data_IF_241220889634
#
_entry.id   IF_241220889634
#
_cell.length_a   1.000
_cell.length_b   1.000
_cell.length_c   1.000
_cell.angle_alpha   90.00
_cell.angle_beta   90.00
_cell.angle_gamma   90.00
#
_symmetry.space_group_name_H-M   'P 1'
#
loop_
_entity.id
_entity.type
_entity.pdbx_description
1 polymer ?
#
# COMPACT_ATOMS: atom_id res chain seq x y z
N UNK A 1 10.13 12.10 17.15
CA UNK A 1 9.16 10.87 18.47
C UNK A 1 9.11 9.79 17.17
N UNK A 2 9.48 8.51 17.92
CA UNK A 2 8.80 7.72 17.03
C UNK A 2 7.46 7.52 17.11
N UNK A 3 6.51 7.13 16.27
CA UNK A 3 5.15 6.76 15.76
C UNK A 3 5.11 5.41 16.23
N UNK A 4 4.53 4.91 17.44
CA UNK A 4 4.58 3.65 17.27
C UNK A 4 3.14 3.06 16.77
N UNK A 5 2.21 3.68 16.28
CA UNK A 5 0.92 3.06 15.23
C UNK A 5 1.61 3.22 13.98
N UNK A 6 2.79 3.61 13.71
CA UNK A 6 4.02 3.30 12.24
C UNK A 6 4.49 2.56 12.39
N UNK A 7 5.34 2.31 13.09
CA UNK A 7 6.23 0.85 13.45
C UNK A 7 5.10 -0.09 13.43
N UNK A 8 4.05 -0.10 14.22
CA UNK A 8 3.68 -1.31 14.28
C UNK A 8 2.80 -1.93 13.00
N UNK A 9 2.08 -0.55 11.99
CA UNK A 9 1.64 -1.08 10.72
C UNK A 9 2.77 -1.63 9.80
N UNK A 10 4.29 -0.56 9.94
CA UNK A 10 5.70 -1.17 9.30
C UNK A 10 5.40 -3.27 9.47
N UNK A 11 5.84 -3.21 10.87
CA UNK A 11 6.08 -4.71 10.94
C UNK A 11 5.03 -5.29 10.60
N UNK A 12 3.83 -5.43 11.32
CA UNK A 12 2.76 -6.54 10.54
C UNK A 12 2.06 -6.24 9.36
N UNK A 13 2.27 -5.29 8.51
CA UNK A 13 1.72 -5.48 6.92
C UNK A 13 3.32 -5.83 6.31
N UNK A 14 4.19 -5.99 7.03
CA UNK A 14 5.28 -6.29 6.14
C UNK A 14 5.34 -8.17 6.27
N UNK A 15 5.06 -8.48 7.53
CA UNK A 15 4.86 -10.03 8.38
C UNK A 15 3.64 -10.73 7.22
N UNK A 16 2.02 -9.82 7.43
CA UNK A 16 1.26 -10.11 6.44
C UNK A 16 1.38 -10.17 5.30
N UNK A 17 2.15 -9.11 4.56
CA UNK A 17 3.31 -9.59 3.00
C UNK A 17 3.50 -10.68 2.70
N UNK A 18 4.21 -11.28 3.89
CA UNK A 18 5.54 -12.45 3.81
C UNK A 18 4.51 -13.29 3.93
N UNK A 19 3.30 -14.00 4.87
CA UNK A 19 2.52 -14.70 4.96
C UNK A 19 1.94 -15.06 3.97
N UNK A 20 1.13 -13.57 3.15
CA UNK A 20 0.64 -13.74 2.43
C UNK A 20 1.02 -14.65 0.49
N UNK A 21 1.93 -14.39 0.86
CA UNK A 21 2.91 -14.68 -0.28
C UNK A 21 3.10 -15.94 -0.15
N UNK A 22 3.89 -16.19 1.13
CA UNK A 22 4.04 -17.85 1.19
C UNK A 22 2.64 -18.60 0.91
N UNK A 23 1.69 -18.67 1.22
CA UNK A 23 0.43 -19.19 0.88
C UNK A 23 0.40 -19.18 -0.71
N UNK A 24 0.35 -18.20 -1.04
CA UNK A 24 0.29 -18.12 -2.61
C UNK A 24 1.15 -18.96 -3.38
N UNK A 25 2.51 -19.12 -3.05
CA UNK A 25 3.04 -19.82 -3.54
C UNK A 25 4.08 -19.04 -4.41
N UNK A 26 4.51 -19.85 -5.51
CA UNK A 26 5.36 -18.79 -6.42
C UNK A 26 4.91 -17.40 -6.47
N UNK A 27 5.50 -16.63 -6.23
CA UNK A 27 4.73 -15.30 -6.74
C UNK A 27 5.21 -14.84 -8.07
N UNK A 28 4.62 -14.16 -9.04
CA UNK A 28 5.20 -13.74 -10.44
C UNK A 28 6.18 -12.95 -10.35
N UNK A 29 6.87 -12.29 -9.33
CA UNK A 29 7.62 -11.50 -9.12
C UNK A 29 9.59 -12.30 -8.95
N UNK A 30 9.06 -13.28 -8.83
CA UNK A 30 10.42 -14.41 -8.52
C UNK A 30 11.61 -14.29 -9.80
N UNK A 31 11.18 -14.31 -10.79
CA UNK A 31 11.30 -13.90 -11.72
C UNK A 31 12.23 -12.95 -12.95
N UNK A 32 11.65 -11.34 -11.97
CA UNK A 32 11.63 -10.36 -12.13
C UNK A 32 12.54 -10.00 -12.46
N UNK A 33 13.17 -9.09 -13.66
CA UNK A 33 14.31 -8.18 -13.40
C UNK A 33 14.87 -7.37 -12.70
N UNK A 34 16.09 -7.10 -12.40
CA UNK A 34 16.68 -6.09 -11.45
C UNK A 34 15.23 -4.33 -11.45
N UNK A 35 15.65 -4.07 -12.74
CA UNK A 35 14.28 -3.14 -13.26
C UNK A 35 12.95 -3.21 -12.74
N UNK A 36 12.53 -4.40 -13.18
CA UNK A 36 11.17 -4.71 -11.96
C UNK A 36 11.13 -4.55 -11.05
N UNK A 37 11.88 -5.12 -10.34
CA UNK A 37 12.16 -5.15 -8.81
C UNK A 37 12.02 -3.43 -8.30
N UNK A 38 13.22 -2.60 -8.84
CA UNK A 38 13.17 -1.54 -8.42
C UNK A 38 12.00 -0.60 -8.93
N UNK A 39 11.29 -0.85 -10.00
CA UNK A 39 10.14 -0.26 -9.85
C UNK A 39 9.07 -0.68 -9.04
N UNK A 40 8.66 -1.96 -9.05
CA UNK A 40 8.08 -1.94 -7.58
C UNK A 40 8.12 -1.64 -6.50
N UNK A 41 9.70 -1.68 -6.06
CA UNK A 41 9.74 -1.51 -4.44
C UNK A 41 10.16 0.55 -4.50
N UNK A 42 10.20 0.87 -5.73
CA UNK A 42 10.50 2.51 -5.31
C UNK A 42 9.71 3.63 -6.38
N UNK A 43 10.01 3.24 -7.81
CA UNK A 43 8.91 3.91 -8.90
C UNK A 43 7.70 3.75 -8.52
N UNK A 44 6.78 2.60 -8.52
CA UNK A 44 5.60 2.79 -8.79
C UNK A 44 5.02 3.03 -7.40
N UNK A 45 5.23 2.70 -5.96
CA UNK A 45 4.37 3.10 -4.73
C UNK A 45 4.93 4.84 -4.45
N UNK A 46 6.17 5.45 -5.11
CA UNK A 46 6.08 6.99 -5.73
C UNK A 46 5.33 7.48 -5.88
N UNK A 47 4.84 7.09 -7.25
CA UNK A 47 4.22 7.07 -8.55
C UNK A 47 2.57 7.20 -7.78
N UNK A 48 2.18 6.05 -7.38
CA UNK A 48 0.87 5.86 -7.03
C UNK A 48 0.30 6.62 -5.36
N UNK A 49 1.38 6.87 -4.79
CA UNK A 49 0.78 8.02 -3.22
C UNK A 49 0.92 9.05 -3.91
N UNK A 50 1.55 9.32 -5.01
CA UNK A 50 1.62 10.71 -5.51
C UNK A 50 0.55 10.86 -6.17
N UNK A 51 -0.81 9.65 -6.92
CA UNK A 51 -1.67 10.27 -7.68
C UNK A 51 -2.72 10.07 -6.47
N UNK A 52 -2.75 8.86 -6.16
CA UNK A 52 -4.06 8.48 -5.09
C UNK A 52 -3.62 9.49 -3.51
N UNK A 53 -2.70 9.84 -3.24
CA UNK A 53 -2.73 10.53 -2.22
C UNK A 53 -2.72 11.89 -2.16
N UNK A 54 -1.45 11.75 -2.72
CA UNK A 54 -1.27 13.23 -3.10
C UNK A 54 -2.28 14.30 -4.01
N UNK A 55 -2.97 13.35 -5.02
CA UNK A 55 -3.61 14.70 -5.45
C UNK A 55 -5.43 14.24 -5.33
N UNK A 56 -6.13 12.76 -5.12
CA UNK A 56 -7.20 12.20 -4.79
C UNK A 56 -7.54 12.56 -3.57
N UNK A 57 -6.60 12.03 -2.27
CA UNK A 57 -7.18 12.25 -0.89
C UNK A 57 -6.88 13.91 -0.69
N UNK A 58 -6.01 14.36 -1.12
CA UNK A 58 -5.67 15.54 -1.18
C UNK A 58 -6.75 16.89 -1.29
N UNK A 59 -6.82 16.64 -2.51
CA UNK A 59 -7.99 17.32 -3.37
C UNK A 59 -9.46 17.21 -2.12
N UNK A 60 -9.71 16.37 -1.97
CA UNK A 60 -11.03 15.59 -1.31
C UNK A 60 -10.54 16.38 0.04
N UNK A 61 -9.77 16.12 0.70
CA UNK A 61 -9.44 16.42 1.87
C UNK A 61 -9.48 18.51 2.17
N UNK A 62 -9.65 19.43 0.89
CA UNK A 62 -10.03 20.20 1.19
C UNK A 62 -11.58 20.52 1.10
N UNK A 63 -12.30 19.30 0.89
CA UNK A 63 -13.99 19.33 0.77
C UNK A 63 -14.24 19.14 2.45
N UNK A 64 -15.73 19.86 2.72
CA UNK A 64 -15.84 19.35 3.87
C UNK A 64 -16.93 18.02 4.46
N UNK A 65 -17.18 17.59 3.13
CA UNK A 65 -17.29 16.15 2.77
C UNK A 65 -16.34 15.25 3.09
N UNK A 66 -14.84 15.13 2.55
CA UNK A 66 -14.18 14.68 2.38
C UNK A 66 -13.27 14.60 4.03
N UNK A 67 -13.55 15.59 4.76
CA UNK A 67 -12.69 15.75 6.13
C UNK A 67 -13.29 15.02 6.66
N UNK A 68 -15.08 14.74 6.36
CA UNK A 68 -15.74 13.38 7.07
C UNK A 68 -15.21 12.62 7.71
N UNK A 69 -15.34 12.10 9.40
CA UNK A 69 -14.57 10.55 9.70
C UNK A 69 -15.76 9.22 9.61
N UNK A 70 -15.37 8.12 9.30
CA UNK A 70 -16.39 6.88 9.35
C UNK A 70 -14.81 6.11 9.85
N UNK A 71 -15.57 5.63 10.99
CA UNK A 71 -14.78 4.48 11.81
C UNK A 71 -12.91 5.22 12.32
N UNK A 72 -13.01 6.36 12.24
CA UNK A 72 -11.46 7.35 12.10
C UNK A 72 -10.90 7.69 11.30
N UNK A 73 -11.52 6.26 9.64
CA UNK A 73 -10.94 7.10 8.48
C UNK A 73 -11.07 8.46 7.78
N UNK A 74 -10.80 8.99 6.90
CA UNK A 74 -11.71 10.25 6.48
C UNK A 74 -12.28 9.18 5.21
N UNK A 75 -13.59 10.41 4.65
CA UNK A 75 -14.08 9.43 3.75
C UNK A 75 -12.95 9.88 1.98
N UNK A 76 -12.07 10.87 2.32
CA UNK A 76 -11.20 11.08 1.17
C UNK A 76 -10.14 10.17 0.91
N UNK A 77 -9.67 9.05 2.41
CA UNK A 77 -8.93 8.26 2.07
C UNK A 77 -9.99 6.70 1.75
N UNK A 78 -10.89 6.89 2.55
CA UNK A 78 -11.49 5.93 1.68
C UNK A 78 -12.41 5.78 0.05
N UNK A 79 -12.21 6.83 -0.38
CA UNK A 79 -12.11 7.19 -1.55
C UNK A 79 -11.42 6.87 -2.57
N UNK A 80 -10.14 7.35 -1.23
CA UNK A 80 -8.68 6.99 -2.68
C UNK A 80 -8.46 6.07 -2.62
N UNK A 81 -8.66 5.18 -1.46
CA UNK A 81 -8.62 3.61 -1.33
C UNK A 81 -9.86 2.68 -2.07
N UNK A 82 -10.56 3.07 -2.45
CA UNK A 82 -11.31 2.52 -3.40
C UNK A 82 -11.17 2.36 -5.03
N UNK A 83 -10.75 3.48 -5.48
CA UNK A 83 -10.35 4.21 -6.21
C UNK A 83 -8.62 3.40 -6.80
N UNK A 84 -7.55 3.16 -5.96
CA UNK A 84 -6.58 2.76 -5.78
C UNK A 84 -6.85 1.22 -5.99
N UNK A 85 -8.01 0.37 -5.61
CA UNK A 85 -8.14 -0.90 -5.58
C UNK A 85 -8.74 -1.14 -7.04
N UNK A 86 -9.42 -0.51 -6.82
CA UNK A 86 -10.24 -0.05 -8.58
C UNK A 86 -9.62 -0.38 -9.91
N UNK A 87 -8.45 0.41 -9.56
CA UNK A 87 -7.13 0.79 -10.68
C UNK A 87 -6.37 -0.74 -10.68
N UNK A 88 -6.57 -1.57 -9.64
CA UNK A 88 -5.84 -2.48 -9.66
C UNK A 88 -6.14 -3.25 -10.31
N UNK A 89 -8.20 -3.91 -9.88
CA UNK A 89 -8.74 -4.31 -10.58
C UNK A 89 -8.94 -4.54 -12.07
N UNK A 90 -8.65 -3.08 -12.76
CA UNK A 90 -8.13 -3.07 -14.57
C UNK A 90 -7.21 -4.01 -15.04
N UNK A 91 -6.14 -4.36 -13.84
CA UNK A 91 -5.19 -5.43 -14.54
C UNK A 91 -5.29 -6.76 -14.53
N UNK A 92 -5.96 -6.62 -12.89
CA UNK A 92 -5.68 -7.98 -12.53
C UNK A 92 -7.20 -8.45 -11.66
N UNK A 93 -7.86 -9.17 -11.26
CA UNK A 93 -8.60 -9.55 -10.89
C UNK A 93 -9.12 -10.59 -9.97
N UNK A 94 -8.21 -11.10 -9.55
CA UNK A 94 -7.78 -11.88 -8.58
C UNK A 94 -7.46 -11.26 -6.99
N UNK A 95 -7.80 -12.28 -5.96
CA UNK A 95 -8.39 -12.29 -4.86
C UNK A 95 -6.82 -10.94 -4.00
N UNK A 96 -6.28 -11.42 -4.41
CA UNK A 96 -4.89 -10.28 -4.19
C UNK A 96 -5.20 -8.78 -4.63
N UNK A 97 -6.06 -8.67 -5.71
CA UNK A 97 -6.13 -7.41 -6.56
C UNK A 97 -7.27 -6.21 -5.37
N UNK A 98 -8.27 -7.73 -4.64
CA UNK A 98 -9.18 -6.95 -3.33
C UNK A 98 -8.28 -6.54 -2.45
N UNK A 99 -6.97 -7.50 -1.70
CA UNK A 99 -6.77 -7.37 -0.76
C UNK A 99 -6.09 -6.22 -0.49
N UNK A 100 -5.73 -5.29 -1.26
CA UNK A 100 -4.98 -4.26 -1.91
C UNK A 100 -5.44 -3.05 -1.26
N UNK A 101 -7.17 -3.12 -0.88
CA UNK A 101 -8.03 -2.16 -0.46
C UNK A 101 -7.55 -1.55 1.11
N UNK A 102 -6.80 -3.00 1.85
CA UNK A 102 -6.82 -2.67 3.11
C UNK A 102 -5.63 -1.83 3.17
N UNK A 103 -4.38 -2.50 2.95
CA UNK A 103 -3.34 -1.10 2.74
C UNK A 103 -3.22 0.31 2.42
N UNK A 104 -3.80 0.22 1.15
CA UNK A 104 -4.42 1.12 1.15
C UNK A 104 -5.32 2.47 1.89
N UNK A 105 -5.71 1.71 2.84
CA UNK A 105 -7.04 2.60 3.63
C UNK A 105 -5.76 2.73 5.02
N UNK A 106 -4.53 2.12 4.85
CA UNK A 106 -3.05 2.62 6.12
C UNK A 106 -2.72 3.12 5.74
N UNK A 107 -2.10 3.60 4.28
CA UNK A 107 -1.42 4.48 4.00
C UNK A 107 -2.51 5.62 3.84
N UNK A 108 -3.67 5.86 3.47
CA UNK A 108 -4.45 7.18 3.50
C UNK A 108 -4.63 7.13 5.15
N UNK A 109 -4.41 6.65 6.43
CA UNK A 109 -4.91 7.38 7.41
C UNK A 109 -3.45 7.99 8.22
N UNK A 110 -1.95 7.38 7.98
CA UNK A 110 -1.23 7.44 8.02
C UNK A 110 -0.88 9.15 7.29
N UNK A 111 -1.37 9.24 5.73
CA UNK A 111 -1.69 10.68 5.42
C UNK A 111 -1.93 12.01 5.82
N UNK A 112 -3.32 11.47 6.49
CA UNK A 112 -4.38 12.23 7.73
C UNK A 112 -3.81 12.70 8.94
N UNK A 113 -2.60 11.46 9.32
CA UNK A 113 -1.96 11.58 10.75
C UNK A 113 -0.97 12.73 10.58
N UNK A 114 -0.60 12.17 9.52
CA UNK A 114 1.28 12.85 9.86
C UNK A 114 1.04 14.13 8.83
N UNK A 115 -0.15 14.33 7.63
CA UNK A 115 0.15 15.49 6.83
C UNK A 115 1.20 15.36 5.83
N UNK A 116 1.57 13.93 5.75
CA UNK A 116 2.87 14.00 4.63
C UNK A 116 2.25 12.74 4.28
N UNK A 117 3.39 12.21 2.83
CA UNK A 117 3.43 11.48 1.82
C UNK A 117 4.32 10.28 2.33
N UNK A 118 5.28 10.84 2.95
CA UNK A 118 6.74 10.26 3.27
C UNK A 118 6.24 8.95 4.13
N UNK A 119 5.61 9.08 4.69
CA UNK A 119 5.38 7.44 5.55
C UNK A 119 4.29 6.51 4.61
N UNK A 120 3.27 6.83 3.59
CA UNK A 120 2.54 6.21 2.81
C UNK A 120 3.92 5.76 2.09
N UNK A 121 4.55 6.19 1.60
CA UNK A 121 5.66 5.49 0.07
C UNK A 121 6.39 4.59 1.51
N UNK A 122 7.25 5.14 2.53
CA UNK A 122 8.21 4.16 3.11
C UNK A 122 7.00 2.41 3.58
N UNK A 123 5.70 2.69 3.91
CA UNK A 123 5.26 1.55 4.14
C UNK A 123 4.66 1.13 2.81
N UNK A 124 4.28 1.47 1.73
CA UNK A 124 4.07 0.71 0.99
C UNK A 124 5.26 0.35 -0.14
N UNK A 125 6.54 0.94 -0.36
CA UNK A 125 8.01 0.10 -0.58
C UNK A 125 8.09 -1.05 0.64
N UNK A 126 8.35 -0.46 1.73
CA UNK A 126 8.27 -1.66 2.37
C UNK A 126 7.28 -3.31 2.30
N UNK A 127 5.89 -2.53 2.06
CA UNK A 127 5.30 -3.95 2.00
C UNK A 127 5.61 -4.57 0.55
N UNK A 128 5.65 -3.63 -0.56
CA UNK A 128 6.19 -4.69 -1.42
C UNK A 128 7.49 -5.23 -1.62
N UNK A 129 8.39 -4.60 -1.16
CA UNK A 129 9.80 -5.34 -0.75
C UNK A 129 9.68 -6.49 0.02
N UNK A 130 8.59 -6.85 0.95
CA UNK A 130 8.82 -7.87 2.16
C UNK A 130 8.09 -8.98 1.03
N UNK A 131 6.66 -8.64 0.14
CA UNK A 131 6.33 -9.69 -0.89
C UNK A 131 7.28 -10.41 -2.03
N UNK A 132 9.00 -9.73 -1.89
CA UNK A 132 9.48 -10.64 -2.42
C UNK A 132 10.60 -11.15 -1.65
N UNK A 133 10.62 -11.33 -0.19
CA UNK A 133 11.08 -11.88 0.55
C UNK A 133 10.86 -13.54 0.14
N UNK A 134 10.02 -14.01 0.11
CA UNK A 134 9.17 -15.40 -0.36
C UNK A 134 10.15 -15.82 -1.69
N UNK A 135 11.10 -15.76 -1.15
CA UNK A 135 11.98 -16.32 -2.82
C UNK A 135 12.06 -17.48 -2.96
N UNK A 136 12.28 -18.68 -2.03
CA UNK A 136 12.89 -19.97 -1.92
C UNK A 136 13.77 -20.55 -1.06
N UNK A 137 12.66 -20.74 0.80
CA UNK A 137 13.31 -21.33 1.57
C UNK A 137 13.35 -22.88 1.07
N UNK A 138 13.27 -23.27 -0.22
CA UNK A 138 13.45 -24.32 -0.46
C UNK A 138 14.53 -24.31 -1.89
N UNK A 139 15.56 -23.85 -2.23
CA UNK A 139 16.71 -24.26 -3.04
C UNK A 139 17.86 -25.19 -2.46
N UNK A 140 16.81 -25.86 -1.61
CA UNK A 140 18.13 -27.46 -1.58
C UNK A 140 17.21 -28.47 -1.92
#
# INVERSE_FOLDING_TARGET
MADGRFLLALVVGCLISVVLTMLAGRSGWQDADLLSILSLVFWAPIVEELAFRGVVQGWLSGTESGRRRLAGLSLANIIAACLFTGWHLLYRTDVMAWLVFVPALVFGYFRDRHGSLLPCVILHAAYNASLLLPGWYLLY
#
